data_IF_934165365769
#
_entry.id   IF_934165365769
#
_cell.length_a   1.000
_cell.length_b   1.000
_cell.length_c   1.000
_cell.angle_alpha   90.00
_cell.angle_beta   90.00
_cell.angle_gamma   90.00
#
_symmetry.space_group_name_H-M   'P 1'
#
loop_
_entity.id
_entity.type
_entity.pdbx_description
1 polymer ?
#
# COMPACT_ATOMS: atom_id res chain seq x y z
N UNK A 1 12.85 -62.18 0.58
CA UNK A 1 13.54 -61.04 1.46
C UNK A 1 13.18 -59.64 1.99
N UNK A 2 13.14 -59.61 3.24
CA UNK A 2 12.04 -58.60 3.60
C UNK A 2 13.06 -57.49 4.15
N UNK A 3 12.51 -56.38 3.21
CA UNK A 3 13.26 -54.74 3.14
C UNK A 3 13.00 -54.80 4.66
N UNK A 4 14.08 -54.38 5.29
CA UNK A 4 14.41 -53.32 6.32
C UNK A 4 14.07 -51.92 6.53
N UNK A 5 12.95 -51.69 6.59
CA UNK A 5 12.68 -50.00 6.59
C UNK A 5 13.77 -49.45 7.64
N UNK A 6 14.10 -48.32 7.25
CA UNK A 6 15.12 -47.65 7.75
C UNK A 6 14.43 -46.59 7.91
N UNK A 7 14.15 -46.53 9.35
CA UNK A 7 13.67 -44.97 9.74
C UNK A 7 14.27 -44.31 10.14
N UNK A 8 13.93 -42.96 9.84
CA UNK A 8 14.40 -41.73 10.18
C UNK A 8 14.85 -41.47 11.58
N UNK A 9 16.14 -41.28 11.73
CA UNK A 9 16.61 -40.67 13.20
C UNK A 9 16.07 -39.60 13.59
N UNK A 10 15.63 -39.66 15.31
CA UNK A 10 15.28 -38.35 15.60
C UNK A 10 16.64 -37.25 15.81
N UNK A 11 17.74 -37.82 15.61
CA UNK A 11 18.74 -36.96 15.61
C UNK A 11 18.91 -35.93 13.72
N UNK A 12 18.39 -36.84 13.49
CA UNK A 12 18.31 -35.66 11.69
C UNK A 12 16.93 -35.54 11.62
N UNK A 13 16.11 -35.32 12.21
CA UNK A 13 15.08 -34.74 11.98
C UNK A 13 15.24 -32.96 13.16
N UNK A 14 15.93 -33.46 13.92
CA UNK A 14 15.99 -32.31 15.14
C UNK A 14 17.38 -31.52 14.05
N UNK A 15 17.91 -31.57 13.18
CA UNK A 15 18.86 -31.04 12.37
C UNK A 15 17.79 -29.91 11.54
N UNK A 16 17.15 -31.00 11.12
CA UNK A 16 16.35 -30.48 9.70
C UNK A 16 15.17 -29.44 10.63
N UNK A 17 14.88 -29.47 11.45
CA UNK A 17 14.21 -28.29 12.34
C UNK A 17 15.00 -26.88 12.49
N UNK A 18 16.10 -27.02 13.39
CA UNK A 18 16.94 -26.63 13.18
C UNK A 18 17.15 -25.17 12.27
N UNK A 19 17.91 -25.56 11.56
CA UNK A 19 17.99 -25.21 9.98
C UNK A 19 16.93 -24.78 9.77
N UNK A 20 15.08 -24.90 9.27
CA UNK A 20 14.15 -24.65 9.15
C UNK A 20 13.71 -23.40 10.12
N UNK A 21 14.07 -23.41 11.16
CA UNK A 21 14.11 -22.41 12.55
C UNK A 21 14.86 -21.02 11.96
N UNK A 22 15.97 -21.56 11.59
CA UNK A 22 17.08 -20.33 10.95
C UNK A 22 16.29 -19.73 9.89
N UNK A 23 16.32 -20.26 8.60
CA UNK A 23 15.47 -19.66 7.56
C UNK A 23 14.25 -19.11 7.66
N UNK A 24 13.00 -19.35 8.67
CA UNK A 24 12.07 -19.17 9.12
C UNK A 24 12.11 -17.74 10.07
N UNK A 25 12.97 -17.38 10.53
CA UNK A 25 13.32 -16.32 11.47
C UNK A 25 14.00 -15.39 10.54
N UNK A 26 14.53 -15.52 9.35
CA UNK A 26 14.53 -14.56 8.50
C UNK A 26 13.44 -14.44 7.00
N UNK A 27 13.14 -15.33 6.80
CA UNK A 27 12.15 -15.56 5.70
C UNK A 27 11.04 -14.55 5.94
N UNK A 28 9.97 -14.91 7.12
CA UNK A 28 9.15 -14.26 7.12
C UNK A 28 9.32 -12.68 7.77
N UNK A 29 9.97 -12.45 8.10
CA UNK A 29 9.97 -10.64 8.40
C UNK A 29 10.18 -10.38 7.11
N UNK A 30 11.12 -10.87 6.05
CA UNK A 30 11.09 -10.51 4.76
C UNK A 30 9.74 -10.32 3.93
N UNK A 31 8.94 -11.45 3.90
CA UNK A 31 7.87 -11.70 3.18
C UNK A 31 6.58 -11.26 3.70
N UNK A 32 6.37 -10.76 5.12
CA UNK A 32 5.54 -9.40 5.59
C UNK A 32 6.23 -8.37 5.23
N UNK A 33 7.46 -8.12 4.95
CA UNK A 33 7.22 -6.71 4.24
C UNK A 33 7.26 -6.54 2.81
N UNK A 34 7.39 -7.61 1.72
CA UNK A 34 7.21 -7.50 0.87
C UNK A 34 5.54 -7.30 0.34
N UNK A 35 4.71 -8.09 1.45
CA UNK A 35 3.10 -8.04 0.53
C UNK A 35 2.86 -6.79 1.89
N UNK A 36 3.26 -6.36 2.48
CA UNK A 36 2.48 -4.73 3.15
C UNK A 36 3.08 -3.88 2.06
N UNK A 37 4.49 -4.00 0.71
CA UNK A 37 4.45 -2.99 0.25
C UNK A 37 3.85 -3.50 -1.02
N UNK A 38 3.51 -4.81 -1.30
CA UNK A 38 2.72 -4.85 -2.48
C UNK A 38 0.87 -4.56 -2.12
N UNK A 39 0.51 -4.71 -0.82
CA UNK A 39 -1.01 -3.65 -0.54
C UNK A 39 -0.97 -2.22 -0.72
N UNK A 40 0.42 -1.50 -0.48
CA UNK A 40 0.60 0.09 -0.58
C UNK A 40 0.48 0.21 -1.77
N UNK A 41 0.79 -0.68 -3.06
CA UNK A 41 0.78 -0.63 -4.40
C UNK A 41 -0.32 -0.81 -4.98
N UNK A 42 -0.99 -1.85 -4.06
CA UNK A 42 -2.29 -1.88 -5.05
C UNK A 42 -3.39 -0.82 -4.32
N UNK A 43 -3.11 -0.26 -3.21
CA UNK A 43 -4.09 0.63 -2.75
C UNK A 43 -3.71 1.68 -3.67
N UNK A 44 -2.87 2.07 -4.28
CA UNK A 44 -1.49 3.42 -5.30
C UNK A 44 -2.85 3.27 -6.63
N UNK A 45 -3.04 1.54 -6.95
CA UNK A 45 -3.51 1.58 -7.75
C UNK A 45 -4.80 1.41 -8.11
N UNK A 46 -5.62 1.17 -6.88
CA UNK A 46 -7.21 1.57 -6.98
C UNK A 46 -7.68 2.65 -6.92
N UNK A 47 -6.88 3.53 -6.42
CA UNK A 47 -7.44 5.38 -6.10
C UNK A 47 -6.87 5.93 -7.25
N UNK A 48 -6.40 5.41 -8.36
CA UNK A 48 -6.26 6.06 -9.96
C UNK A 48 -7.42 6.75 -10.79
N UNK A 49 -8.47 5.75 -10.53
CA UNK A 49 -9.51 6.16 -11.19
C UNK A 49 -10.04 7.93 -10.78
N UNK A 50 -10.00 7.61 -9.27
CA UNK A 50 -10.52 8.98 -8.36
C UNK A 50 -9.72 10.22 -8.80
N UNK A 51 -7.92 9.83 -8.51
CA UNK A 51 -6.59 10.48 -9.48
C UNK A 51 -7.71 11.40 -10.48
N UNK A 52 -7.76 10.56 -11.52
CA UNK A 52 -8.11 10.74 -12.89
C UNK A 52 -9.17 11.73 -12.81
N UNK A 53 -10.32 11.27 -11.84
CA UNK A 53 -11.67 12.59 -12.01
C UNK A 53 -10.99 13.67 -11.27
N UNK A 54 -10.46 13.70 -10.60
CA UNK A 54 -10.18 15.07 -9.52
C UNK A 54 -9.32 15.94 -10.41
N UNK A 55 -8.46 15.38 -11.41
CA UNK A 55 -7.95 15.90 -12.68
C UNK A 55 -9.12 16.48 -13.68
N UNK A 56 -9.73 15.75 -14.18
CA UNK A 56 -10.65 16.54 -14.23
C UNK A 56 -11.55 17.17 -13.76
N UNK A 57 -12.31 17.45 -12.67
CA UNK A 57 -12.62 18.24 -11.73
C UNK A 57 -12.12 19.66 -11.60
N UNK A 58 -10.68 19.24 -11.56
CA UNK A 58 -9.97 21.11 -11.40
C UNK A 58 -9.44 21.29 -12.81
N UNK A 59 -9.59 20.52 -13.86
CA UNK A 59 -9.54 21.37 -15.13
C UNK A 59 -11.01 21.90 -15.46
N UNK A 60 -12.24 21.38 -15.11
CA UNK A 60 -13.36 21.98 -15.78
C UNK A 60 -13.73 23.13 -14.73
N UNK A 61 -13.25 23.31 -13.06
CA UNK A 61 -13.08 24.27 -12.45
C UNK A 61 -12.75 25.44 -11.86
N UNK A 62 -11.18 24.91 -12.70
CA UNK A 62 -9.99 25.70 -12.11
C UNK A 62 -9.41 25.49 -9.92
N UNK A 63 -10.13 24.90 -9.57
CA UNK A 63 -10.06 24.76 -8.13
C UNK A 63 -10.05 23.25 -8.02
N UNK A 64 -9.51 22.78 -7.15
CA UNK A 64 -9.90 21.84 -6.33
C UNK A 64 -11.08 21.56 -5.47
N UNK A 65 -11.63 22.98 -4.91
CA UNK A 65 -12.43 22.95 -3.89
C UNK A 65 -14.17 22.62 -4.64
N UNK A 66 -14.77 21.48 -3.92
CA UNK A 66 -16.01 20.81 -4.14
C UNK A 66 -15.21 19.71 -4.78
N UNK A 67 -14.43 18.99 -5.25
CA UNK A 67 -13.72 17.89 -6.10
C UNK A 67 -13.88 16.46 -5.09
N UNK A 68 -14.94 16.24 -4.58
CA UNK A 68 -15.45 15.71 -3.52
C UNK A 68 -16.01 14.11 -4.47
N UNK A 69 -15.80 13.18 -3.20
CA UNK A 69 -16.31 11.51 -3.83
C UNK A 69 -17.83 11.66 -3.99
N UNK A 70 -18.20 11.24 -4.97
CA UNK A 70 -19.83 11.22 -5.57
C UNK A 70 -20.09 12.85 -6.17
N UNK A 71 -19.14 13.71 -6.05
CA UNK A 71 -19.58 15.15 -6.57
C UNK A 71 -18.98 14.86 -8.04
N UNK A 72 -19.37 15.84 -9.28
CA UNK A 72 -18.85 15.88 -10.44
C UNK A 72 -17.98 14.64 -11.36
N UNK A 73 -18.89 13.67 -11.08
CA UNK A 73 -18.14 12.33 -11.69
C UNK A 73 -17.17 11.40 -10.69
N UNK A 74 -16.76 11.83 -9.54
CA UNK A 74 -15.60 11.39 -9.01
C UNK A 74 -15.99 10.38 -8.57
N UNK A 75 -15.94 9.34 -8.53
CA UNK A 75 -16.02 7.53 -8.05
C UNK A 75 -15.69 7.64 -6.36
N UNK A 76 -16.51 7.20 -5.45
CA UNK A 76 -16.62 6.89 -4.37
C UNK A 76 -15.20 5.29 -4.22
N UNK A 77 -14.59 5.45 -3.26
CA UNK A 77 -13.47 4.54 -3.23
C UNK A 77 -14.37 3.54 -2.21
N UNK A 78 -14.38 2.11 -2.76
CA UNK A 78 -14.69 1.24 -1.69
C UNK A 78 -13.73 0.62 -0.98
N UNK A 79 -13.93 -0.08 0.34
CA UNK A 79 -13.28 -0.90 0.64
C UNK A 79 -13.07 -2.33 0.59
N UNK A 80 -11.60 -2.77 0.43
CA UNK A 80 -10.65 -3.69 -0.50
C UNK A 80 -10.08 -4.33 0.20
N UNK A 81 -9.15 -5.30 0.09
CA UNK A 81 -8.00 -5.74 0.92
C UNK A 81 -6.92 -5.24 0.70
N UNK A 82 -7.04 -4.13 -0.14
CA UNK A 82 -5.70 -3.37 -0.61
C UNK A 82 -5.56 -2.03 0.07
N UNK A 83 -7.36 -1.45 0.16
CA UNK A 83 -7.97 -0.43 1.09
C UNK A 83 -8.72 -0.61 1.95
N UNK A 84 -7.99 -0.88 3.42
CA UNK A 84 -9.17 -1.39 4.27
C UNK A 84 -10.13 -0.27 4.83
N UNK A 85 -10.10 1.01 4.98
CA UNK A 85 -10.45 2.20 5.43
C UNK A 85 -10.13 3.57 4.60
N UNK A 86 -11.39 3.94 3.63
CA UNK A 86 -11.76 5.35 3.38
C UNK A 86 -11.87 6.79 4.67
N UNK A 87 -10.94 7.49 4.99
CA UNK A 87 -11.32 8.06 5.76
C UNK A 87 -11.93 9.53 4.72
N UNK A 88 -11.44 10.06 3.65
CA UNK A 88 -12.26 11.30 3.19
C UNK A 88 -11.41 11.39 2.07
N UNK A 89 -12.51 12.04 0.79
CA UNK A 89 -12.32 12.61 -0.54
C UNK A 89 -12.82 13.63 -0.61
N UNK A 90 -12.13 14.82 -0.10
CA UNK A 90 -12.72 16.04 0.07
C UNK A 90 -11.56 16.81 -0.71
N UNK A 91 -12.06 17.71 -1.19
CA UNK A 91 -11.35 19.07 -1.90
C UNK A 91 -10.13 18.26 -2.88
N UNK A 92 -10.54 17.47 -3.43
CA UNK A 92 -9.28 16.37 -4.44
C UNK A 92 -8.11 15.92 -3.59
N UNK A 93 -8.12 15.92 -2.21
CA UNK A 93 -7.33 15.39 -1.07
C UNK A 93 -7.67 14.11 -0.86
N UNK A 94 -7.07 12.58 -1.51
CA UNK A 94 -7.82 11.74 -1.06
C UNK A 94 -6.92 10.90 0.11
N UNK A 95 -7.33 10.56 1.28
CA UNK A 95 -7.33 10.08 2.96
C UNK A 95 -7.69 8.92 2.85
N UNK A 96 -7.01 7.91 2.66
CA UNK A 96 -7.52 6.45 3.24
C UNK A 96 -6.20 5.55 4.34
N UNK A 97 -6.65 4.52 4.54
CA UNK A 97 -5.79 3.31 5.18
C UNK A 97 -5.63 2.29 3.94
N UNK A 98 -4.47 1.71 4.37
CA UNK A 98 -4.03 1.15 3.10
C UNK A 98 -4.28 -0.71 3.80
N UNK A 99 -3.98 -1.63 3.11
CA UNK A 99 -3.98 -3.08 3.52
C UNK A 99 -2.50 -3.31 4.35
N UNK A 100 -1.70 -2.57 3.65
CA UNK A 100 -0.04 -2.33 4.27
C UNK A 100 -0.30 -1.73 6.22
N UNK A 101 0.52 -2.82 6.82
CA UNK A 101 1.11 -2.61 7.90
C UNK A 101 2.32 -2.14 8.09
N UNK A 102 2.71 -1.52 9.63
CA UNK A 102 3.88 -1.51 9.79
C UNK A 102 4.44 -2.72 10.52
N UNK A 103 5.32 -2.86 11.55
CA UNK A 103 5.58 -3.70 12.09
C UNK A 103 5.07 -4.17 13.45
N UNK A 104 3.87 -2.96 13.56
CA UNK A 104 3.07 -3.71 14.79
C UNK A 104 1.67 -4.18 14.74
N UNK A 105 1.28 -4.18 13.26
CA UNK A 105 0.48 -4.67 12.25
C UNK A 105 -0.83 -3.60 11.97
N UNK A 106 -0.33 -2.00 12.30
CA UNK A 106 -1.28 -1.00 11.96
C UNK A 106 -0.86 -0.51 10.73
N UNK A 107 -2.35 -0.10 10.33
CA UNK A 107 -2.49 0.10 9.00
C UNK A 107 -1.99 1.15 8.43
N UNK A 108 -0.65 1.07 7.62
CA UNK A 108 -0.40 2.70 6.46
C UNK A 108 -1.12 3.02 5.95
N UNK A 109 -1.27 4.81 5.84
CA UNK A 109 -2.33 5.39 5.30
C UNK A 109 -1.15 6.31 4.20
N UNK A 110 -2.35 6.72 3.32
CA UNK A 110 -2.20 7.46 1.98
C UNK A 110 -3.30 8.89 2.50
N UNK A 111 -2.31 9.83 2.11
CA UNK A 111 -2.78 10.86 2.26
C UNK A 111 -1.91 11.76 0.74
N UNK A 112 -3.13 11.57 0.07
CA UNK A 112 -2.50 11.90 -1.65
C UNK A 112 -3.17 13.44 -1.98
N UNK A 113 -1.92 14.32 -1.94
CA UNK A 113 -2.62 15.76 -2.18
C UNK A 113 -2.21 16.53 -3.60
N UNK A 114 -3.28 16.18 -4.97
CA UNK A 114 -2.31 17.47 -6.04
C UNK A 114 -2.39 18.65 -5.65
N UNK A 115 -1.16 19.08 -6.48
CA UNK A 115 -0.78 20.65 -6.28
C UNK A 115 -0.75 21.21 -7.83
N UNK A 116 -1.17 22.12 -8.23
CA UNK A 116 -0.57 22.60 -9.45
C UNK A 116 -0.46 23.84 -9.40
N UNK A 117 1.36 23.92 -9.72
CA UNK A 117 2.01 25.23 -10.20
C UNK A 117 1.36 26.23 -10.42
N UNK A 118 1.62 27.42 -9.67
CA UNK A 118 0.73 28.99 -10.47
C UNK A 118 1.28 29.32 -11.61
N UNK A 119 0.49 28.78 -13.07
CA UNK A 119 0.91 28.72 -14.68
C UNK A 119 1.43 27.71 -14.72
N UNK A 120 1.62 26.07 -14.05
CA UNK A 120 2.32 25.64 -14.52
C UNK A 120 0.92 24.91 -14.96
N UNK A 121 1.33 23.92 -16.02
CA UNK A 121 0.13 23.07 -16.69
C UNK A 121 0.20 21.77 -16.39
N UNK A 122 1.23 20.97 -15.38
CA UNK A 122 0.99 19.59 -14.52
C UNK A 122 0.78 19.74 -12.95
N UNK A 123 -0.54 18.69 -12.84
CA UNK A 123 -0.43 18.46 -11.82
C UNK A 123 0.41 17.18 -10.99
N UNK A 124 1.02 17.84 -9.64
CA UNK A 124 2.00 16.90 -8.95
C UNK A 124 1.24 16.29 -7.77
N UNK A 125 0.91 15.22 -7.63
CA UNK A 125 0.69 14.57 -6.25
C UNK A 125 1.30 14.40 -5.10
N UNK A 126 1.73 14.50 -4.23
CA UNK A 126 2.21 13.89 -3.22
C UNK A 126 1.34 13.73 -1.96
N UNK A 127 2.41 12.51 -1.20
CA UNK A 127 1.46 11.82 -0.55
C UNK A 127 2.23 11.85 0.87
N UNK A 128 1.69 11.83 1.87
CA UNK A 128 2.30 12.51 3.03
C UNK A 128 1.75 11.63 4.36
N UNK A 129 1.05 10.19 3.92
CA UNK A 129 0.52 9.13 5.20
C UNK A 129 1.84 8.98 5.34
N UNK A 130 1.43 7.66 5.69
CA UNK A 130 2.75 6.70 6.81
C UNK A 130 2.83 5.99 6.01
N UNK A 131 2.73 5.67 4.49
CA UNK A 131 2.84 4.61 3.58
C UNK A 131 4.10 5.03 3.15
N UNK A 132 4.47 6.36 3.27
CA UNK A 132 5.47 6.85 2.55
C UNK A 132 6.80 6.14 3.83
N UNK A 133 7.12 4.81 4.09
CA UNK A 133 7.58 4.13 4.81
C UNK A 133 9.07 3.16 4.08
N UNK A 134 10.00 3.25 4.09
CA UNK A 134 10.75 2.47 2.87
C UNK A 134 10.88 1.00 3.39
N UNK A 135 10.59 0.57 4.16
CA UNK A 135 10.72 -0.48 5.22
C UNK A 135 9.24 -1.15 4.28
N UNK A 136 8.42 -0.88 4.46
CA UNK A 136 7.30 -1.74 4.33
C UNK A 136 5.65 -0.77 3.54
N UNK A 137 6.21 0.07 2.99
CA UNK A 137 5.65 1.09 2.44
C UNK A 137 6.60 1.35 0.99
N UNK A 138 5.93 2.72 0.61
CA UNK A 138 6.46 3.50 -0.61
C UNK A 138 8.07 3.80 0.27
N UNK A 139 8.79 3.86 -0.78
CA UNK A 139 10.48 4.33 -0.52
C UNK A 139 10.27 6.07 -1.33
N UNK A 140 10.94 6.72 -0.80
CA UNK A 140 11.13 7.89 -1.40
C UNK A 140 10.96 7.70 -2.79
N UNK A 141 10.93 8.96 -3.57
CA UNK A 141 10.45 9.11 -4.78
C UNK A 141 9.63 7.69 -5.28
N UNK A 142 8.56 6.86 -4.69
CA UNK A 142 7.83 6.04 -5.32
C UNK A 142 5.99 5.88 -4.43
N UNK A 143 5.37 5.77 -5.14
CA UNK A 143 3.91 5.99 -4.79
C UNK A 143 3.66 7.69 -4.46
N UNK A 144 4.17 8.32 -5.21
CA UNK A 144 4.39 10.26 -4.30
C UNK A 144 4.79 10.67 -3.76
N UNK A 145 5.53 9.11 -2.84
CA UNK A 145 6.13 9.95 -1.44
C UNK A 145 7.47 10.32 -1.88
N UNK A 146 8.03 11.50 -1.22
CA UNK A 146 8.70 12.61 -1.23
C UNK A 146 9.98 12.38 -1.00
#
# INVERSE_FOLDING_TARGET
MKRTQQGFTLIELMIVVAIIGILAAIAIPQYSNYTSRAYASGAAAEMASTRSAIAMCHQETGTFAGCNAGVRGIPTIGVTKNITAVTSVTDGVITLTTGATDTSGTGLTIVNTPTVAVGGANMVWTNTGTSCDATRGFRSGAGDCP
#
